data_IF_794596472614
#
_entry.id   IF_794596472614
#
_cell.length_a   1.000
_cell.length_b   1.000
_cell.length_c   1.000
_cell.angle_alpha   90.00
_cell.angle_beta   90.00
_cell.angle_gamma   90.00
#
_symmetry.space_group_name_H-M   'P 1'
#
loop_
_entity.id
_entity.type
_entity.pdbx_description
1 polymer ?
#
# COMPACT_ATOMS: atom_id res chain seq x y z
N UNK A 1 -19.95 -22.70 15.38
CA UNK A 1 -18.64 -22.72 14.60
C UNK A 1 -17.93 -22.09 15.13
N UNK A 2 -16.43 -22.49 15.13
CA UNK A 2 -15.83 -21.93 15.67
C UNK A 2 -15.04 -21.13 15.05
N UNK A 3 -15.03 -20.03 15.37
CA UNK A 3 -14.31 -18.27 15.35
C UNK A 3 -13.19 -19.04 13.69
N UNK A 4 -13.77 -18.15 12.99
CA UNK A 4 -13.01 -18.00 11.22
C UNK A 4 -11.99 -16.70 11.76
N UNK A 5 -10.92 -16.94 12.40
CA UNK A 5 -9.74 -15.97 12.48
C UNK A 5 -9.39 -14.92 11.41
N UNK A 6 -10.64 -14.02 10.92
CA UNK A 6 -10.58 -12.83 9.78
C UNK A 6 -9.17 -12.12 9.74
N UNK A 7 -8.35 -12.12 8.78
CA UNK A 7 -7.40 -11.18 9.49
C UNK A 7 -7.48 -10.13 9.45
N UNK A 8 -7.29 -9.46 10.64
CA UNK A 8 -7.69 -7.61 11.52
C UNK A 8 -6.34 -7.05 11.03
N UNK A 9 -6.39 -7.23 9.51
CA UNK A 9 -4.90 -6.35 8.88
C UNK A 9 -5.49 -5.37 7.87
N UNK A 10 -5.16 -4.48 8.00
CA UNK A 10 -6.14 -3.21 7.55
C UNK A 10 -4.61 -2.79 6.22
N UNK A 11 -5.02 -2.51 4.71
CA UNK A 11 -3.88 -1.76 4.24
C UNK A 11 -4.40 -0.51 3.58
N UNK A 12 -3.73 0.28 4.08
CA UNK A 12 -4.26 2.00 3.53
C UNK A 12 -4.04 2.61 2.72
N UNK A 13 -5.23 2.91 1.82
CA UNK A 13 -5.80 3.06 0.76
C UNK A 13 -6.06 4.49 0.02
N UNK A 14 -6.39 5.66 1.23
CA UNK A 14 -6.46 7.04 0.27
C UNK A 14 -6.58 7.51 2.25
N UNK A 15 -6.58 8.80 2.12
CA UNK A 15 -7.05 9.82 3.23
C UNK A 15 -8.42 10.16 3.87
N UNK A 16 -9.08 10.35 2.81
CA UNK A 16 -10.43 10.35 3.38
C UNK A 16 -11.38 9.14 3.77
N UNK A 17 -11.79 8.86 4.69
CA UNK A 17 -12.69 8.27 5.16
C UNK A 17 -12.82 6.55 5.55
N UNK A 18 -11.47 6.19 5.20
CA UNK A 18 -11.40 4.58 5.87
C UNK A 18 -11.81 4.01 6.83
N UNK A 19 -12.00 5.40 8.17
CA UNK A 19 -12.54 4.84 9.37
C UNK A 19 -13.83 4.38 9.39
N UNK A 20 -14.79 5.84 8.30
CA UNK A 20 -16.41 5.73 7.80
C UNK A 20 -16.72 4.16 6.62
N UNK A 21 -15.26 3.69 6.44
CA UNK A 21 -15.85 2.83 5.03
C UNK A 21 -15.42 1.28 6.12
N UNK A 22 -14.64 1.67 6.91
CA UNK A 22 -14.44 0.24 7.63
C UNK A 22 -15.89 0.07 8.88
N UNK A 23 -16.39 1.41 9.72
CA UNK A 23 -17.62 1.11 10.20
C UNK A 23 -18.43 0.94 9.50
N UNK A 24 -18.89 1.52 8.19
CA UNK A 24 -20.28 1.43 7.03
C UNK A 24 -19.91 -0.27 6.67
N UNK A 25 -18.47 -1.12 6.47
CA UNK A 25 -18.45 -2.30 6.26
C UNK A 25 -18.76 -2.90 7.38
N UNK A 26 -19.24 -2.49 8.91
CA UNK A 26 -19.23 -3.30 10.39
C UNK A 26 -18.08 -3.90 10.84
N UNK A 27 -16.52 -2.89 10.34
CA UNK A 27 -15.47 -3.13 10.74
C UNK A 27 -15.46 -2.32 12.45
N UNK A 28 -15.17 -2.58 13.68
CA UNK A 28 -14.76 -1.84 14.11
C UNK A 28 -13.33 -1.45 14.36
N UNK A 29 -13.00 -0.08 14.54
CA UNK A 29 -11.56 0.25 14.45
C UNK A 29 -10.78 -0.44 15.82
N UNK A 30 -11.56 -0.27 16.74
CA UNK A 30 -10.65 -0.75 18.15
C UNK A 30 -10.51 -2.53 18.10
N UNK A 31 -11.10 -3.31 16.98
CA UNK A 31 -11.01 -4.65 16.56
C UNK A 31 -9.69 -4.41 15.64
N UNK A 32 -8.86 -3.65 15.09
CA UNK A 32 -7.72 -3.92 14.07
C UNK A 32 -6.64 -4.10 14.97
N UNK A 33 -5.73 -5.10 14.07
CA UNK A 33 -4.80 -5.36 15.37
C UNK A 33 -3.73 -4.77 14.56
N UNK A 34 -3.39 -5.28 13.79
CA UNK A 34 -2.07 -4.93 12.37
C UNK A 34 -2.33 -4.10 11.48
N UNK A 35 -1.94 -2.36 10.93
CA UNK A 35 -1.64 -2.41 10.43
C UNK A 35 -0.16 -2.35 9.40
N UNK A 36 -0.47 -2.46 7.60
CA UNK A 36 0.67 -2.40 6.96
C UNK A 36 0.72 -1.20 6.37
N UNK A 37 1.70 -0.85 6.21
CA UNK A 37 1.62 0.16 5.35
C UNK A 37 2.78 0.10 4.33
N UNK A 38 2.03 0.20 3.02
CA UNK A 38 2.90 -0.08 1.71
C UNK A 38 4.20 1.07 1.55
N UNK A 39 3.71 2.42 1.98
CA UNK A 39 5.11 3.61 2.11
C UNK A 39 3.73 4.81 3.22
N UNK A 40 4.71 5.98 3.18
CA UNK A 40 4.21 6.86 4.43
C UNK A 40 3.76 8.53 3.41
N UNK A 41 3.45 8.04 2.18
CA UNK A 41 3.13 8.95 1.26
C UNK A 41 1.38 9.97 2.06
N UNK A 42 1.09 11.13 2.12
CA UNK A 42 0.06 11.85 3.07
C UNK A 42 -1.23 11.10 2.70
N UNK A 43 -1.58 10.35 1.31
CA UNK A 43 -2.55 9.67 1.31
C UNK A 43 -2.70 8.15 1.73
N UNK A 44 -1.66 7.25 2.40
CA UNK A 44 -1.38 6.35 2.59
C UNK A 44 -1.68 6.61 4.06
N UNK A 45 -0.72 7.73 4.76
CA UNK A 45 -1.04 8.34 6.52
C UNK A 45 -1.80 8.97 7.09
N UNK A 46 -2.50 9.81 6.24
CA UNK A 46 -3.24 10.85 6.36
C UNK A 46 -4.44 10.44 7.40
N UNK A 47 -4.92 8.99 7.28
CA UNK A 47 -6.17 9.28 7.67
C UNK A 47 -6.18 8.50 9.31
N UNK A 48 -4.96 8.15 9.51
CA UNK A 48 -4.36 7.84 10.51
C UNK A 48 -4.08 9.20 11.73
N UNK A 49 -4.36 10.03 11.00
CA UNK A 49 -3.99 11.66 11.56
C UNK A 49 -5.33 12.41 11.78
N UNK A 50 -6.06 11.66 11.51
CA UNK A 50 -8.15 12.42 11.43
C UNK A 50 -8.07 12.48 13.35
N UNK A 51 -8.55 13.70 13.50
CA UNK A 51 -8.67 13.64 14.85
C UNK A 51 -10.02 12.61 15.54
N UNK A 52 -9.20 12.05 16.38
CA UNK A 52 -10.15 10.90 17.29
C UNK A 52 -10.19 9.78 16.85
N UNK A 53 -9.38 9.22 15.75
CA UNK A 53 -9.32 7.99 15.13
C UNK A 53 -8.09 7.64 16.04
N UNK A 54 -7.13 8.30 16.58
CA UNK A 54 -6.33 7.36 16.86
C UNK A 54 -6.83 6.73 18.60
N UNK A 55 -7.88 7.71 19.07
CA UNK A 55 -8.53 7.23 20.33
C UNK A 55 -9.27 5.84 19.86
N UNK A 56 -9.73 5.79 18.95
CA UNK A 56 -10.69 4.49 18.90
C UNK A 56 -9.66 3.40 18.29
N UNK A 57 -8.31 3.25 17.97
CA UNK A 57 -7.85 2.28 17.66
C UNK A 57 -6.96 1.42 18.95
N UNK A 58 -6.70 0.70 19.06
CA UNK A 58 -6.52 -0.52 20.03
C UNK A 58 -5.30 0.44 20.68
N UNK A 59 -4.43 0.38 21.99
CA UNK A 59 -2.84 0.84 22.36
C UNK A 59 -2.44 -0.24 21.54
N UNK A 60 -2.08 -1.17 21.67
CA UNK A 60 -1.17 -2.04 21.31
C UNK A 60 -1.17 -2.45 20.02
N UNK A 61 -2.01 -1.07 18.91
CA UNK A 61 -1.98 -1.85 18.16
C UNK A 61 -0.44 -1.53 17.15
N UNK A 62 -0.11 -2.79 15.76
CA UNK A 62 0.78 -2.69 15.70
C UNK A 62 1.43 -2.36 14.06
N UNK A 63 1.80 -1.40 13.73
CA UNK A 63 2.17 -1.11 12.56
C UNK A 63 3.35 -1.26 12.13
N UNK A 64 3.28 -2.00 11.23
CA UNK A 64 4.00 -2.98 10.12
C UNK A 64 4.86 -1.74 9.22
N UNK A 65 6.04 -1.65 8.49
CA UNK A 65 6.23 -0.48 7.93
C UNK A 65 7.98 -1.05 7.33
N UNK A 66 8.36 -1.08 6.02
CA UNK A 66 9.54 -1.06 5.82
C UNK A 66 10.93 0.14 6.75
N UNK A 67 11.86 -0.35 7.18
CA UNK A 67 12.86 -0.20 8.21
C UNK A 67 13.42 1.42 7.33
N UNK A 68 13.47 0.82 5.59
CA UNK A 68 14.43 2.05 4.52
C UNK A 68 12.79 3.15 4.31
N UNK A 69 11.70 2.73 4.53
CA UNK A 69 10.74 3.54 4.82
C UNK A 69 10.47 4.97 5.53
N UNK A 70 10.89 4.22 6.97
CA UNK A 70 11.38 4.96 8.17
C UNK A 70 11.93 6.37 8.27
N UNK A 71 13.59 5.19 7.74
CA UNK A 71 14.93 6.13 7.80
C UNK A 71 14.62 7.13 6.82
N UNK A 72 14.07 7.00 5.39
CA UNK A 72 14.02 8.01 4.28
C UNK A 72 13.14 9.06 4.61
N UNK A 73 11.64 9.15 5.73
CA UNK A 73 11.16 10.17 6.14
C UNK A 73 11.41 11.59 7.39
N UNK A 74 13.01 11.04 7.85
CA UNK A 74 13.71 11.15 8.83
C UNK A 74 14.23 12.86 7.70
N UNK A 75 14.62 12.48 6.62
CA UNK A 75 14.92 13.66 5.83
C UNK A 75 15.03 13.08 4.11
N UNK A 76 13.65 13.07 4.25
CA UNK A 76 13.19 13.02 2.17
C UNK A 76 13.50 13.90 1.57
N UNK A 77 14.15 13.31 0.53
CA UNK A 77 15.20 14.00 -0.68
C UNK A 77 14.08 13.72 -1.87
N UNK A 78 14.00 14.79 -2.42
CA UNK A 78 12.78 14.39 -3.27
C UNK A 78 13.13 15.04 -4.92
N UNK A 79 14.83 15.16 -5.04
CA UNK A 79 15.85 15.86 -5.82
C UNK A 79 15.48 15.50 -7.45
N UNK A 80 14.42 14.03 -7.37
CA UNK A 80 14.70 13.12 -8.02
C UNK A 80 13.25 13.13 -8.55
N UNK A 81 12.20 13.77 -8.64
CA UNK A 81 10.90 13.71 -8.15
C UNK A 81 10.48 15.05 -9.00
N UNK A 82 9.27 14.96 -9.49
CA UNK A 82 8.24 16.19 -10.16
C UNK A 82 6.93 16.17 -10.06
N UNK A 83 6.97 16.92 -9.12
CA UNK A 83 5.58 17.20 -8.06
C UNK A 83 5.51 18.24 -8.31
N UNK A 84 4.06 18.52 -8.40
CA UNK A 84 3.51 20.30 -7.98
C UNK A 84 3.89 20.98 -7.06
N UNK A 85 4.19 22.21 -6.86
CA UNK A 85 4.71 23.02 -5.66
C UNK A 85 3.63 22.82 -4.85
N UNK A 86 4.39 22.60 -3.39
CA UNK A 86 3.46 22.71 -2.16
C UNK A 86 3.77 21.06 -1.92
N UNK A 87 3.98 19.97 -2.73
CA UNK A 87 3.16 18.58 -2.35
C UNK A 87 4.36 18.10 -1.73
N UNK A 88 5.83 18.72 -2.01
CA UNK A 88 6.82 18.18 -0.61
C UNK A 88 6.60 18.21 0.24
N UNK A 89 6.50 19.63 0.86
CA UNK A 89 6.00 20.26 1.94
C UNK A 89 4.89 19.44 2.75
N UNK A 90 4.01 19.29 2.17
CA UNK A 90 2.63 18.83 2.40
C UNK A 90 3.39 16.95 2.94
N UNK A 91 3.59 15.93 1.76
CA UNK A 91 4.27 15.24 2.26
C UNK A 91 5.52 14.82 3.76
N UNK A 92 6.43 16.17 3.58
CA UNK A 92 6.99 15.61 5.14
C UNK A 92 6.30 16.37 6.07
N UNK A 93 5.21 17.03 6.05
CA UNK A 93 4.36 18.00 7.03
C UNK A 93 4.04 16.43 7.69
N UNK A 94 3.19 15.78 6.91
CA UNK A 94 2.29 14.83 7.06
C UNK A 94 2.85 13.60 8.00
N UNK A 95 4.06 12.99 7.35
CA UNK A 95 4.68 11.85 7.45
C UNK A 95 5.74 12.31 9.28
N UNK A 96 6.05 13.83 9.36
CA UNK A 96 6.68 13.70 10.27
C UNK A 96 5.33 14.01 11.58
N UNK A 97 4.52 14.60 11.33
CA UNK A 97 3.08 14.16 12.17
C UNK A 97 3.13 13.07 12.64
N UNK A 98 3.03 12.15 11.18
CA UNK A 98 2.58 10.40 11.84
C UNK A 98 3.40 9.84 12.84
N UNK A 99 4.89 10.35 12.05
CA UNK A 99 5.83 9.64 13.16
C UNK A 99 5.62 10.17 14.90
N UNK A 100 5.77 11.63 14.76
CA UNK A 100 5.23 11.72 16.03
C UNK A 100 3.97 11.16 17.01
N UNK A 101 3.14 10.67 16.01
CA UNK A 101 1.87 10.34 16.63
C UNK A 101 2.12 8.48 16.93
N UNK A 102 2.56 8.02 15.74
CA UNK A 102 3.04 6.54 16.20
C UNK A 102 4.43 5.93 16.07
N UNK A 103 5.46 6.53 16.36
CA UNK A 103 6.31 6.02 16.65
C UNK A 103 6.61 4.59 17.20
N UNK A 104 5.86 4.94 18.41
CA UNK A 104 5.77 3.49 19.52
C UNK A 104 5.00 2.59 19.14
N UNK A 105 4.19 2.77 18.04
CA UNK A 105 3.64 1.45 17.29
C UNK A 105 4.46 0.50 15.90
N UNK A 106 5.18 1.40 15.95
CA UNK A 106 6.34 0.99 14.85
C UNK A 106 6.81 -0.65 14.54
N UNK A 107 6.53 -1.50 13.75
CA UNK A 107 7.14 -2.64 13.72
C UNK A 107 7.73 -2.56 12.85
N UNK A 108 9.11 -2.26 12.36
CA UNK A 108 10.50 -2.14 11.41
C UNK A 108 10.38 -3.55 10.72
N UNK A 109 10.86 -3.61 9.63
CA UNK A 109 11.10 -4.99 8.63
C UNK A 109 11.89 -4.44 6.99
N UNK A 110 12.90 -5.46 7.25
CA UNK A 110 14.17 -4.68 5.82
C UNK A 110 13.89 -5.56 4.58
N UNK A 111 13.22 -6.25 4.61
CA UNK A 111 12.99 -7.33 2.91
C UNK A 111 11.78 -7.85 2.79
N UNK A 112 11.20 -8.81 3.89
CA UNK A 112 10.19 -9.39 4.18
C UNK A 112 10.03 -9.33 5.27
N UNK A 113 8.41 -9.78 5.38
CA UNK A 113 8.03 -9.90 6.87
C UNK A 113 6.80 -10.68 6.88
N UNK A 114 6.16 -11.58 7.41
CA UNK A 114 5.01 -12.66 7.62
C UNK A 114 4.48 -11.71 8.74
N UNK A 115 3.05 -10.94 8.58
CA UNK A 115 2.23 -10.35 9.32
C UNK A 115 1.23 -10.58 10.10
N UNK A 116 0.98 -11.50 9.60
CA UNK A 116 -0.12 -12.89 9.87
C UNK A 116 -0.37 -14.27 8.77
N UNK A 117 -0.51 -15.40 9.27
CA UNK A 117 -0.67 -16.44 8.69
C UNK A 117 -1.28 -16.08 7.23
N UNK A 118 0.07 -16.51 6.07
CA UNK A 118 -0.68 -16.32 5.03
C UNK A 118 -0.68 -14.51 4.30
N UNK A 119 -0.58 -13.85 5.02
CA UNK A 119 -0.02 -11.98 5.28
C UNK A 119 1.09 -11.94 5.02
N UNK A 120 1.96 -11.77 4.49
CA UNK A 120 3.58 -11.40 3.89
C UNK A 120 3.65 -9.85 3.19
N UNK A 121 4.48 -9.07 3.79
CA UNK A 121 4.46 -7.60 3.12
C UNK A 121 6.08 -7.61 2.66
N UNK A 122 6.51 -7.45 1.58
CA UNK A 122 7.67 -7.11 0.49
C UNK A 122 8.12 -5.79 0.11
N UNK A 123 9.26 -5.74 0.50
CA UNK A 123 9.86 -4.35 0.06
C UNK A 123 10.37 -4.27 -1.64
N UNK A 124 9.70 -3.38 -2.17
CA UNK A 124 10.15 -3.43 -3.43
C UNK A 124 10.93 -2.10 -3.82
N UNK A 125 10.77 -0.70 -2.96
CA UNK A 125 11.08 0.30 -3.60
C UNK A 125 10.88 1.14 -4.61
N UNK A 126 11.30 1.76 -5.28
CA UNK A 126 11.37 2.46 -6.69
C UNK A 126 10.44 3.52 -6.02
N UNK A 127 9.12 3.24 -5.89
CA UNK A 127 7.93 4.48 -5.42
C UNK A 127 8.50 5.48 -4.64
N UNK A 128 8.64 4.98 -3.19
CA UNK A 128 9.26 5.58 -2.26
C UNK A 128 10.88 4.50 -2.11
N UNK A 129 11.63 4.61 -0.96
CA UNK A 129 13.14 3.80 -0.93
C UNK A 129 12.33 2.53 0.04
N UNK A 130 11.24 2.61 0.64
CA UNK A 130 10.55 1.58 1.00
C UNK A 130 9.46 1.00 1.14
N UNK A 131 8.69 1.27 -0.55
CA UNK A 131 7.66 1.33 -0.62
C UNK A 131 7.56 -0.66 -0.52
N UNK A 132 6.57 -1.09 0.04
CA UNK A 132 6.29 -2.70 0.24
C UNK A 132 5.21 -2.83 -0.90
N UNK A 133 4.82 -4.14 -0.84
CA UNK A 133 3.57 -4.86 -1.24
C UNK A 133 3.03 -6.07 -0.57
N UNK A 134 2.11 -6.34 -0.80
CA UNK A 134 1.41 -7.33 0.54
C UNK A 134 1.11 -7.98 -0.37
N UNK A 135 0.98 -9.75 -0.18
CA UNK A 135 0.38 -10.91 -0.33
C UNK A 135 0.02 -11.59 0.70
N UNK A 136 -1.76 -11.39 0.33
CA UNK A 136 -2.45 -12.17 1.17
C UNK A 136 -2.83 -13.98 0.40
N UNK A 137 -2.73 -14.62 1.23
CA UNK A 137 -2.88 -16.25 0.41
C UNK A 137 -3.67 -16.49 1.47
N UNK A 138 -5.02 -17.65 1.10
CA UNK A 138 -5.80 -18.57 1.47
C UNK A 138 -6.26 -19.30 0.83
N UNK A 139 -6.66 -21.04 0.96
CA UNK A 139 -6.83 -21.58 0.16
C UNK A 139 -6.65 -21.92 -0.99
N UNK A 140 -5.59 -21.49 -1.09
CA UNK A 140 -5.22 -21.76 -3.17
C UNK A 140 -5.27 -20.38 -3.41
N UNK A 141 -6.46 -19.81 -3.12
CA UNK A 141 -6.31 -18.63 -4.03
C UNK A 141 -5.10 -17.14 -3.21
N UNK A 142 -4.68 -16.26 -3.93
CA UNK A 142 -3.56 -15.06 -3.83
C UNK A 142 -4.49 -13.76 -4.40
N UNK A 143 -4.18 -13.19 -3.51
CA UNK A 143 -4.25 -11.46 -3.64
C UNK A 143 -3.45 -10.75 -3.02
N UNK A 144 -2.75 -9.84 -4.11
CA UNK A 144 -1.64 -8.85 -4.26
C UNK A 144 -1.89 -7.44 -4.15
N UNK A 145 -1.82 -6.43 -3.13
CA UNK A 145 -1.85 -5.22 -2.58
C UNK A 145 -0.31 -4.60 -3.23
N UNK A 146 -0.55 -3.92 -4.46
CA UNK A 146 0.55 -3.35 -4.79
C UNK A 146 1.07 -1.83 -4.62
N UNK A 147 0.18 -1.03 -3.42
CA UNK A 147 0.37 -0.25 -3.34
C UNK A 147 0.39 1.20 -4.57
N UNK A 148 1.45 1.86 -4.57
CA UNK A 148 1.69 2.42 -5.81
C UNK A 148 2.82 2.38 -6.78
N UNK A 149 3.18 1.22 -6.47
CA UNK A 149 4.01 0.55 -7.75
C UNK A 149 3.32 0.09 -8.95
N UNK A 150 1.82 0.56 -9.09
CA UNK A 150 0.96 0.37 -10.42
C UNK A 150 -0.23 1.42 -10.52
N UNK A 151 -0.11 2.22 -11.84
CA UNK A 151 -1.23 3.31 -11.80
C UNK A 151 -1.64 2.77 -13.44
N UNK A 152 -2.98 3.04 -13.94
CA UNK A 152 -3.87 2.97 -14.98
C UNK A 152 -3.05 2.92 -16.12
N UNK A 153 -2.00 3.97 -16.80
CA UNK A 153 -1.28 4.02 -17.27
C UNK A 153 0.14 2.92 -17.88
N UNK A 154 0.50 2.58 -16.44
CA UNK A 154 1.46 1.71 -16.32
C UNK A 154 0.90 0.13 -17.02
N UNK A 155 -0.43 0.32 -17.08
CA UNK A 155 -0.49 -1.13 -17.84
C UNK A 155 -0.22 -1.32 -19.29
N UNK A 156 -0.28 0.18 -20.65
CA UNK A 156 -0.10 0.02 -21.54
C UNK A 156 1.15 0.92 -22.01
N UNK A 157 1.86 2.00 -20.51
CA UNK A 157 3.41 2.01 -20.67
C UNK A 157 3.74 1.68 -19.56
N UNK A 158 4.38 0.43 -19.27
CA UNK A 158 4.92 0.16 -18.22
C UNK A 158 6.19 1.05 -17.98
N UNK A 159 7.25 1.30 -18.64
CA UNK A 159 7.94 1.94 -18.24
C UNK A 159 8.09 3.99 -18.17
N UNK A 160 6.73 4.28 -18.45
CA UNK A 160 6.68 5.62 -17.89
C UNK A 160 6.96 5.67 -16.57
N UNK A 161 7.47 6.89 -16.30
CA UNK A 161 7.71 7.34 -14.73
C UNK A 161 5.92 8.51 -14.81
N UNK A 162 5.89 7.95 -13.31
CA UNK A 162 4.85 9.14 -12.74
C UNK A 162 5.49 10.71 -11.92
N UNK A 163 5.51 11.34 -11.31
CA UNK A 163 6.30 12.32 -10.77
C UNK A 163 6.23 12.37 -9.60
N UNK A 164 5.81 11.40 -8.70
CA UNK A 164 6.39 10.96 -7.33
C UNK A 164 7.23 9.44 -7.51
N UNK A 165 7.55 8.97 -7.97
CA UNK A 165 8.28 8.07 -7.79
C UNK A 165 9.52 9.03 -7.32
N UNK A 166 10.10 8.45 -6.49
CA UNK A 166 11.65 8.72 -5.90
C UNK A 166 12.57 8.34 -6.63
N UNK A 167 12.82 6.96 -7.30
CA UNK A 167 13.83 6.27 -8.05
C UNK A 167 12.79 5.63 -9.01
N UNK A 168 12.59 6.44 -10.38
CA UNK A 168 12.03 6.18 -11.50
C UNK A 168 12.40 4.96 -12.04
N UNK A 169 13.44 4.74 -12.49
CA UNK A 169 13.64 3.42 -13.09
C UNK A 169 13.44 2.45 -12.14
N UNK A 170 13.77 2.31 -10.92
CA UNK A 170 13.85 1.03 -10.71
C UNK A 170 12.26 1.03 -9.98
N UNK A 171 11.14 2.08 -9.83
CA UNK A 171 9.69 2.29 -9.78
C UNK A 171 9.46 1.29 -11.47
N UNK A 172 9.39 2.06 -12.52
CA UNK A 172 9.41 1.09 -13.65
C UNK A 172 10.11 -0.52 -13.91
N UNK A 173 10.62 -0.41 -13.04
CA UNK A 173 11.55 -2.20 -13.36
C UNK A 173 10.65 -2.86 -12.20
N UNK A 174 10.99 -2.46 -11.10
CA UNK A 174 9.56 -2.88 -9.86
C UNK A 174 7.70 -3.64 -10.66
N UNK A 175 7.83 -2.26 -11.31
CA UNK A 175 6.42 -2.28 -11.92
C UNK A 175 6.42 -3.07 -13.17
N UNK A 176 7.12 -3.40 -13.93
CA UNK A 176 7.03 -4.75 -15.43
C UNK A 176 7.24 -5.60 -14.71
N UNK A 177 7.98 -5.96 -13.43
CA UNK A 177 8.41 -7.50 -13.04
C UNK A 177 7.07 -7.80 -12.19
N UNK A 178 6.54 -6.85 -11.70
CA UNK A 178 4.97 -7.57 -10.83
C UNK A 178 4.05 -8.01 -12.27
N UNK A 179 3.99 -6.80 -13.21
CA UNK A 179 2.76 -7.07 -13.70
C UNK A 179 3.43 -8.09 -14.68
N UNK A 180 4.64 -8.28 -15.25
CA UNK A 180 5.08 -9.92 -15.68
C UNK A 180 4.66 -10.79 -14.89
N UNK A 181 4.74 -11.01 -13.70
CA UNK A 181 4.42 -12.09 -12.30
C UNK A 181 3.08 -12.34 -12.31
N UNK A 182 2.38 -11.26 -12.47
CA UNK A 182 1.23 -11.01 -12.14
C UNK A 182 0.04 -11.73 -13.26
N UNK A 183 0.15 -11.65 -14.41
CA UNK A 183 -0.14 -12.21 -15.86
C UNK A 183 0.76 -13.72 -15.85
N UNK A 184 1.94 -13.96 -15.48
CA UNK A 184 1.59 -15.67 -15.34
C UNK A 184 1.33 -16.62 -14.38
N UNK A 185 0.98 -15.41 -13.05
CA UNK A 185 0.48 -16.56 -11.85
C UNK A 185 -1.33 -16.30 -12.05
N UNK A 186 -1.61 -15.36 -12.81
CA UNK A 186 -3.44 -14.91 -12.66
C UNK A 186 -3.32 -14.57 -11.30
N UNK A 187 -3.07 -14.36 -10.16
CA UNK A 187 -3.21 -14.00 -8.97
C UNK A 187 -3.88 -12.32 -9.24
N UNK A 188 -5.25 -12.18 -8.20
CA UNK A 188 -5.54 -11.63 -8.46
C UNK A 188 -4.34 -9.94 -7.67
N UNK A 189 -5.16 -8.84 -8.41
CA UNK A 189 -4.52 -7.76 -7.88
C UNK A 189 -5.27 -6.21 -7.71
N UNK A 190 -4.92 -5.85 -6.48
CA UNK A 190 -5.33 -4.92 -5.85
C UNK A 190 -4.66 -3.33 -5.94
N UNK A 191 -4.52 -2.40 -6.40
CA UNK A 191 -3.55 -1.39 -6.58
C UNK A 191 -4.47 -0.27 -5.87
N UNK A 192 -3.45 0.68 -5.39
CA UNK A 192 -4.43 1.89 -5.10
C UNK A 192 -5.05 2.82 -5.21
N UNK A 193 -4.68 3.46 -6.71
CA UNK A 193 -4.87 4.57 -7.74
C UNK A 193 -5.54 3.87 -8.91
N UNK A 194 -6.43 2.86 -9.01
CA UNK A 194 -7.17 2.38 -9.61
C UNK A 194 -8.18 2.07 -9.54
N UNK A 195 -9.62 1.93 -10.59
CA UNK A 195 -11.07 2.51 -10.59
C UNK A 195 -11.54 1.40 -9.45
N UNK A 196 -12.24 1.78 -8.40
CA UNK A 196 -12.34 1.66 -7.26
C UNK A 196 -13.59 0.22 -8.01
N UNK A 197 -13.46 -0.72 -7.51
CA UNK A 197 -13.41 -1.65 -6.01
C UNK A 197 -11.37 -2.06 -6.28
N UNK A 198 -11.17 -1.65 -7.60
CA UNK A 198 -9.67 -2.15 -7.27
C UNK A 198 -9.16 -3.32 -8.00
N UNK A 199 -10.31 -4.00 -7.81
CA UNK A 199 -9.55 -5.51 -7.89
C UNK A 199 -9.82 -6.21 -9.39
N UNK A 200 -8.94 -6.95 -10.03
CA UNK A 200 -8.33 -7.10 -11.17
C UNK A 200 -7.26 -8.70 -11.09
N UNK A 201 -7.07 -8.97 -12.56
CA UNK A 201 -5.95 -9.29 -13.04
C UNK A 201 -5.24 -8.64 -13.77
N UNK A 202 -4.06 -9.11 -13.85
CA UNK A 202 -3.62 -9.06 -15.71
C UNK A 202 -3.49 -10.12 -16.54
N UNK A 203 -3.29 -9.58 -17.65
CA UNK A 203 -3.15 -10.01 -18.85
C UNK A 203 -1.76 -9.47 -19.23
N UNK A 204 -0.80 -10.33 -20.36
CA UNK A 204 0.07 -10.11 -21.32
C UNK A 204 -0.74 -9.32 -22.61
N UNK A 205 -0.31 -8.66 -22.89
CA UNK A 205 -0.94 -8.53 -24.52
C UNK A 205 0.69 -7.94 -25.17
N UNK A 206 1.39 -8.65 -26.03
CA UNK A 206 2.17 -8.04 -26.89
C UNK A 206 3.86 -7.67 -25.40
N UNK A 207 3.74 -6.71 -25.74
CA UNK A 207 5.30 -6.16 -25.02
C UNK A 207 4.78 -5.26 -24.01
N UNK A 208 3.18 -5.39 -23.67
CA UNK A 208 2.22 -4.20 -22.92
C UNK A 208 1.71 -5.59 -21.90
N UNK A 209 0.79 -4.60 -21.01
CA UNK A 209 -0.11 -5.66 -20.27
C UNK A 209 -1.28 -4.69 -20.01
N UNK A 210 -2.39 -5.98 -19.82
CA UNK A 210 -3.95 -5.38 -19.76
C UNK A 210 -4.46 -5.45 -18.03
N UNK A 211 -5.13 -4.56 -17.94
CA UNK A 211 -5.92 -4.58 -16.71
C UNK A 211 -7.23 -5.79 -16.99
N UNK A 212 -6.97 -6.52 -15.91
CA UNK A 212 -8.91 -7.68 -16.69
C UNK A 212 -10.01 -7.27 -15.26
N UNK A 213 -10.68 -6.31 -14.75
CA UNK A 213 -11.04 -6.24 -14.12
C UNK A 213 -11.76 -7.23 -13.34
N UNK A 214 -12.20 -7.47 -12.42
CA UNK A 214 -12.92 -8.45 -11.87
C UNK A 214 -15.19 -7.90 -11.84
N UNK A 215 -15.33 -9.17 -12.13
CA UNK A 215 -16.81 -8.93 -12.54
C UNK A 215 -17.41 -8.50 -11.45
N UNK A 216 -17.98 -7.55 -11.05
CA UNK A 216 -18.60 -7.09 -9.73
C UNK A 216 -20.49 -7.54 -9.80
N UNK A 217 -20.32 -8.81 -8.97
CA UNK A 217 -21.51 -9.27 -9.17
C UNK A 217 -21.87 -9.00 -7.61
N UNK A 218 -23.29 -8.72 -7.42
CA UNK A 218 -23.84 -7.89 -6.33
C UNK A 218 -25.16 -8.72 -5.70
#
# INVERSE_FOLDING_TARGET
MPDSGWIRTWICREPASWSNVLEAGGIDLASVTDLVLTHMHMDHIGGLLIDGVKEQLRPDLQIHVAAAEVAFWEAPDFSRTSMPTGFPDALRSTAKRFSEAYSSHLRTFENAHEVAPGVVVHRTGGHTPGHSVVRVTSGGERLTFAGDAIFPVGFDQPSWHNGFEHDPEEAARVRIRLLRELAGTREQLVATHLPFPSVGRVAADGDAFRWVPVFWDY
#
